data_IF_565400396645
#
_entry.id   IF_565400396645
#
_cell.length_a   1.000
_cell.length_b   1.000
_cell.length_c   1.000
_cell.angle_alpha   90.00
_cell.angle_beta   90.00
_cell.angle_gamma   90.00
#
_symmetry.space_group_name_H-M   'P 1'
#
loop_
_entity.id
_entity.type
_entity.pdbx_description
1 polymer ?
#
# COMPACT_ATOMS: atom_id res chain seq x y z
N UNK A 1 -8.30 21.53 -8.32
CA UNK A 1 -7.31 21.98 -8.59
C UNK A 1 -6.35 21.41 -7.81
N UNK A 2 -4.95 21.35 -7.99
CA UNK A 2 -3.90 20.98 -7.43
C UNK A 2 -3.85 20.41 -6.11
N UNK A 3 -4.36 21.41 -4.99
CA UNK A 3 -5.21 20.95 -3.95
C UNK A 3 -5.60 19.54 -3.61
N UNK A 4 -7.22 19.91 -4.49
CA UNK A 4 -7.81 18.90 -4.21
C UNK A 4 -7.27 17.40 -4.58
N UNK A 5 -6.53 17.41 -6.05
CA UNK A 5 -5.58 15.90 -6.06
C UNK A 5 -5.01 15.92 -5.26
N UNK A 6 -3.84 16.37 -4.46
CA UNK A 6 -3.44 16.10 -3.13
C UNK A 6 -3.96 15.33 -2.04
N UNK A 7 -5.03 15.73 -1.85
CA UNK A 7 -6.01 15.49 -1.02
C UNK A 7 -6.55 13.95 -0.69
N UNK A 8 -6.85 13.68 -2.28
CA UNK A 8 -7.22 12.25 -2.32
C UNK A 8 -5.94 11.21 -1.87
N UNK A 9 -5.00 11.49 -2.11
CA UNK A 9 -4.01 10.35 -1.46
C UNK A 9 -3.25 11.21 0.05
N UNK A 10 -4.21 12.32 0.55
CA UNK A 10 -3.77 12.86 2.16
C UNK A 10 -3.84 11.40 3.20
N UNK A 11 -3.00 11.49 3.94
CA UNK A 11 -3.64 10.71 5.24
C UNK A 11 -4.30 10.71 5.90
N UNK A 12 -5.70 10.14 6.76
CA UNK A 12 -6.45 10.12 6.96
C UNK A 12 -7.00 11.08 8.14
N UNK A 13 -7.60 12.02 8.41
CA UNK A 13 -8.06 12.73 9.37
C UNK A 13 -8.80 11.53 10.90
N UNK A 14 -8.02 10.90 11.87
CA UNK A 14 -9.45 10.53 12.50
C UNK A 14 -10.49 10.76 12.64
N UNK A 15 -10.64 11.83 13.05
CA UNK A 15 -11.77 12.80 13.34
C UNK A 15 -13.28 12.51 12.51
N UNK A 16 -12.53 12.83 11.07
CA UNK A 16 -13.69 13.31 10.04
C UNK A 16 -13.57 11.79 9.46
N UNK A 17 -12.40 10.87 8.92
CA UNK A 17 -12.61 9.66 8.28
C UNK A 17 -12.38 8.17 9.53
N UNK A 18 -13.10 7.81 10.21
CA UNK A 18 -12.81 6.96 11.06
C UNK A 18 -12.21 5.56 10.69
N UNK A 19 -13.28 5.50 9.22
CA UNK A 19 -12.69 4.44 8.67
C UNK A 19 -11.68 4.31 7.87
N UNK A 20 -11.01 5.15 7.05
CA UNK A 20 -9.61 4.89 6.81
C UNK A 20 -8.72 4.69 7.71
N UNK A 21 -8.76 6.08 8.50
CA UNK A 21 -7.82 5.67 9.97
C UNK A 21 -7.46 4.16 10.65
N UNK A 22 -8.53 3.52 10.31
CA UNK A 22 -8.65 2.10 10.80
C UNK A 22 -7.55 1.24 9.72
N UNK A 23 -7.98 1.22 8.17
CA UNK A 23 -7.22 1.05 7.24
C UNK A 23 -6.14 1.49 7.33
N UNK A 24 -5.72 2.60 7.77
CA UNK A 24 -4.19 3.27 7.68
C UNK A 24 -3.15 2.52 8.83
N UNK A 25 -4.23 1.97 9.73
CA UNK A 25 -3.15 1.62 11.27
C UNK A 25 -2.90 -0.10 10.66
N UNK A 26 -4.08 -0.87 9.94
CA UNK A 26 -4.19 -1.85 9.45
C UNK A 26 -2.71 -2.44 8.64
N UNK A 27 -2.59 -1.20 7.71
CA UNK A 27 -1.42 -0.98 6.87
C UNK A 27 0.04 -1.03 7.89
N UNK A 28 0.01 -0.20 8.69
CA UNK A 28 1.01 -0.22 9.57
C UNK A 28 1.16 -1.60 10.41
N UNK A 29 0.67 -2.32 10.83
CA UNK A 29 0.51 -3.44 11.37
C UNK A 29 0.44 -4.86 10.31
N UNK A 30 0.46 -4.67 9.02
CA UNK A 30 0.99 -5.89 8.11
C UNK A 30 2.56 -5.50 7.72
N UNK A 31 2.81 -3.99 7.65
CA UNK A 31 4.58 -3.61 7.38
C UNK A 31 5.19 -4.20 8.55
N UNK A 32 4.98 -3.98 9.75
CA UNK A 32 5.60 -4.34 11.06
C UNK A 32 5.53 -5.64 11.01
N UNK A 33 4.21 -6.50 10.85
CA UNK A 33 4.65 -7.96 10.85
C UNK A 33 5.64 -8.78 9.88
N UNK A 34 5.52 -8.03 8.40
CA UNK A 34 6.38 -8.36 7.32
C UNK A 34 7.91 -8.25 8.15
N UNK A 35 7.96 -7.03 8.96
CA UNK A 35 9.39 -6.43 9.40
C UNK A 35 9.88 -7.33 10.58
N UNK A 36 9.22 -8.12 10.99
CA UNK A 36 9.76 -8.86 12.35
C UNK A 36 9.34 -10.43 11.46
N UNK A 37 8.69 -10.70 10.88
CA UNK A 37 9.11 -12.23 9.71
C UNK A 37 10.53 -12.12 9.08
N UNK A 38 10.45 -11.28 8.65
CA UNK A 38 12.03 -11.14 7.60
C UNK A 38 13.38 -10.95 8.49
N UNK A 39 12.96 -10.18 9.80
CA UNK A 39 14.31 -10.22 10.98
C UNK A 39 14.20 -11.67 11.60
N UNK A 40 13.71 -11.88 11.79
CA UNK A 40 13.37 -13.27 12.34
C UNK A 40 13.65 -14.51 11.27
N UNK A 41 14.26 -14.18 10.21
CA UNK A 41 14.80 -15.13 8.94
C UNK A 41 13.68 -16.39 8.87
N UNK A 42 12.65 -16.07 8.70
CA UNK A 42 11.67 -17.18 8.23
C UNK A 42 11.35 -17.49 7.21
N UNK A 43 12.43 -16.00 6.46
CA UNK A 43 12.25 -16.22 4.84
C UNK A 43 13.89 -16.36 4.59
N UNK A 44 14.16 -17.51 3.55
CA UNK A 44 15.56 -17.90 3.52
C UNK A 44 16.35 -16.26 2.18
N UNK A 45 17.37 -16.58 2.56
CA UNK A 45 17.77 -15.86 2.12
C UNK A 45 17.97 -15.25 0.10
N UNK A 46 18.08 -16.70 -0.33
CA UNK A 46 17.23 -17.08 -1.78
C UNK A 46 16.12 -16.19 -2.16
N UNK A 47 15.45 -16.35 -1.01
CA UNK A 47 13.95 -15.52 -1.37
C UNK A 47 14.07 -13.89 -1.25
N UNK A 48 14.47 -13.38 -0.27
CA UNK A 48 14.93 -12.14 0.17
C UNK A 48 15.60 -11.42 -1.10
N UNK A 49 16.23 -12.37 -2.03
CA UNK A 49 17.74 -12.16 -3.15
C UNK A 49 16.66 -12.23 -4.67
N UNK A 50 15.83 -13.01 -4.21
CA UNK A 50 14.34 -12.48 -5.22
C UNK A 50 13.80 -11.64 -5.86
N UNK A 51 12.82 -11.32 -4.38
CA UNK A 51 12.55 -10.20 -4.07
C UNK A 51 12.55 -8.75 -4.43
N UNK A 52 14.51 -8.93 -4.18
CA UNK A 52 15.32 -7.51 -4.26
C UNK A 52 15.67 -7.43 -5.77
N UNK A 53 15.08 -8.74 -6.66
CA UNK A 53 15.90 -8.34 -8.40
C UNK A 53 14.47 -8.09 -9.08
N UNK A 54 14.65 -7.03 -9.86
CA UNK A 54 13.44 -6.69 -9.97
C UNK A 54 13.86 -6.88 -11.39
N UNK A 55 14.65 -7.31 -12.19
CA UNK A 55 14.83 -7.48 -13.39
C UNK A 55 15.83 -8.82 -13.51
N UNK A 56 15.35 -9.51 -14.38
CA UNK A 56 16.22 -10.87 -14.84
C UNK A 56 17.50 -10.56 -15.63
N UNK A 57 18.22 -9.11 -15.71
CA UNK A 57 19.70 -9.35 -15.92
C UNK A 57 21.01 -9.18 -14.62
N UNK A 58 21.45 -10.57 -14.60
CA UNK A 58 22.20 -10.75 -13.39
C UNK A 58 23.28 -10.18 -13.58
N UNK A 59 23.12 -8.65 -13.34
CA UNK A 59 24.86 -7.72 -13.16
C UNK A 59 24.97 -7.14 -12.05
N UNK A 60 25.60 -6.99 -10.97
CA UNK A 60 26.11 -6.22 -9.46
C UNK A 60 25.38 -6.59 -8.67
N UNK A 61 25.50 -7.28 -7.83
CA UNK A 61 25.11 -7.48 -6.47
C UNK A 61 23.90 -8.07 -5.99
N UNK A 62 23.30 -9.06 -6.03
CA UNK A 62 22.08 -9.94 -5.42
C UNK A 62 22.32 -9.45 -3.77
N UNK A 63 21.62 -8.88 -3.78
CA UNK A 63 21.60 -8.00 -2.01
C UNK A 63 20.36 -8.52 -1.50
N UNK A 64 20.42 -9.14 -0.82
CA UNK A 64 18.60 -9.43 0.16
C UNK A 64 17.92 -8.12 0.60
N UNK A 65 16.61 -7.96 0.71
CA UNK A 65 16.16 -7.03 0.77
C UNK A 65 16.65 -6.48 1.96
N UNK A 66 17.09 -5.31 1.74
CA UNK A 66 17.34 -4.55 3.08
C UNK A 66 16.54 -3.88 4.34
N UNK A 67 16.02 -4.88 4.84
CA UNK A 67 15.26 -4.80 6.04
C UNK A 67 15.64 -3.36 7.16
N UNK A 68 16.83 -3.53 7.39
CA UNK A 68 17.42 -2.00 8.09
C UNK A 68 17.12 -0.63 7.87
N UNK A 69 15.63 -0.43 7.80
CA UNK A 69 15.91 0.82 7.14
C UNK A 69 16.31 1.76 8.67
N UNK A 70 16.36 3.28 8.41
CA UNK A 70 16.46 4.04 9.95
C UNK A 70 14.97 3.90 10.36
N UNK A 71 14.35 4.26 11.57
CA UNK A 71 13.25 3.79 12.10
C UNK A 71 12.41 5.53 10.93
N UNK A 72 12.83 6.44 11.35
CA UNK A 72 11.82 7.71 10.33
C UNK A 72 11.69 7.44 8.91
N UNK A 73 12.91 6.67 8.53
CA UNK A 73 12.76 6.13 6.57
C UNK A 73 11.84 5.15 6.42
N UNK A 74 11.83 4.50 7.29
CA UNK A 74 10.55 3.08 7.78
C UNK A 74 9.25 4.15 7.68
N UNK A 75 8.86 4.68 8.66
CA UNK A 75 8.10 5.24 8.96
C UNK A 75 7.27 6.03 7.84
N UNK A 76 7.76 6.41 6.95
CA UNK A 76 7.78 7.62 5.76
C UNK A 76 7.54 6.54 4.83
N UNK A 77 8.00 5.94 5.11
CA UNK A 77 7.62 4.47 3.56
C UNK A 77 5.83 3.88 4.08
N UNK A 78 5.84 3.74 5.02
CA UNK A 78 4.50 2.97 5.28
C UNK A 78 3.72 4.33 5.47
N UNK A 79 3.44 5.68 5.47
CA UNK A 79 2.91 6.63 5.22
C UNK A 79 2.24 6.49 3.88
N UNK A 80 3.87 6.38 2.57
CA UNK A 80 3.38 6.30 1.56
C UNK A 80 2.07 5.22 1.06
N UNK A 81 2.72 4.31 1.79
CA UNK A 81 1.13 2.46 1.20
C UNK A 81 0.04 3.25 2.04
N UNK A 82 -0.20 3.80 2.89
CA UNK A 82 -1.63 4.62 3.53
C UNK A 82 -2.37 5.38 2.99
N UNK A 83 -1.59 6.09 2.20
CA UNK A 83 -1.62 6.97 1.53
C UNK A 83 -2.51 6.11 -0.13
N UNK A 84 -1.83 5.47 -0.35
CA UNK A 84 -2.22 4.72 -1.23
C UNK A 84 -3.50 4.04 -0.91
N UNK A 85 -3.71 3.54 0.20
CA UNK A 85 -4.73 2.74 0.26
C UNK A 85 -6.30 4.18 0.23
N UNK A 86 -5.51 5.35 1.24
CA UNK A 86 -6.76 6.54 1.09
C UNK A 86 -7.28 6.95 0.02
N UNK A 87 -6.02 6.72 -1.49
CA UNK A 87 -6.07 7.20 -2.43
C UNK A 87 -7.35 6.26 -3.30
N UNK A 88 -6.77 4.87 -3.48
CA UNK A 88 -8.16 3.95 -3.61
C UNK A 88 -9.24 4.17 -3.05
N UNK A 89 -9.55 4.12 -2.44
CA UNK A 89 -10.68 4.44 -1.45
C UNK A 89 -11.62 5.83 -1.44
N UNK A 90 -11.24 6.91 -2.25
CA UNK A 90 -11.67 8.21 -1.96
C UNK A 90 -11.91 8.43 -3.44
N UNK A 91 -10.93 8.33 -4.34
CA UNK A 91 -11.03 8.03 -5.80
C UNK A 91 -12.36 7.25 -6.69
N UNK A 92 -12.96 5.80 -5.76
CA UNK A 92 -14.40 5.18 -6.15
C UNK A 92 -15.57 5.60 -5.60
N UNK A 93 -15.53 6.95 -4.60
CA UNK A 93 -16.53 7.28 -3.59
C UNK A 93 -17.52 7.99 -5.23
N UNK A 94 -18.54 7.63 -5.30
CA UNK A 94 -19.31 8.98 -6.05
C UNK A 94 -19.38 9.98 -5.81
N UNK A 95 -18.92 10.56 -4.34
CA UNK A 95 -19.32 11.80 -4.05
C UNK A 95 -17.74 12.48 -4.85
N UNK A 96 -16.71 11.69 -5.25
CA UNK A 96 -15.52 12.33 -5.63
C UNK A 96 -15.77 13.39 -7.15
N UNK A 97 -15.58 14.82 -6.92
CA UNK A 97 -15.79 15.32 -8.24
C UNK A 97 -14.61 15.13 -9.14
N UNK A 98 -13.48 14.45 -8.91
CA UNK A 98 -12.36 14.29 -9.62
C UNK A 98 -12.40 13.48 -10.15
N UNK A 99 -12.31 13.39 -11.96
CA UNK A 99 -12.57 12.37 -12.69
C UNK A 99 -10.95 12.20 -12.79
N UNK A 100 -10.44 11.22 -12.43
CA UNK A 100 -9.03 10.45 -12.68
C UNK A 100 -9.54 9.27 -13.48
N UNK A 101 -8.63 8.62 -14.65
CA UNK A 101 -8.68 7.72 -15.29
C UNK A 101 -8.29 6.81 -14.99
N UNK A 102 -8.29 6.09 -13.60
CA UNK A 102 -8.25 4.65 -13.02
C UNK A 102 -9.31 4.20 -12.65
N UNK A 103 -9.12 2.94 -12.71
CA UNK A 103 -10.42 2.18 -11.90
C UNK A 103 -9.89 0.93 -11.19
N UNK A 104 -10.78 0.38 -10.31
CA UNK A 104 -10.61 -0.27 -9.73
C UNK A 104 -11.01 -1.73 -10.35
N UNK A 105 -10.31 -3.02 -10.30
CA UNK A 105 -10.95 -4.06 -11.45
C UNK A 105 -12.36 -4.94 -9.84
N UNK A 106 -12.60 -5.37 -10.93
CA UNK A 106 -13.75 -6.33 -10.07
C UNK A 106 -12.91 -6.80 -8.83
N UNK A 107 -12.06 -7.55 -8.80
CA UNK A 107 -11.29 -8.25 -7.66
C UNK A 107 -10.75 -7.49 -6.65
N UNK A 108 -10.36 -6.26 -7.18
CA UNK A 108 -9.73 -4.93 -6.36
C UNK A 108 -11.04 -4.56 -5.31
N UNK A 109 -12.06 -4.27 -5.85
CA UNK A 109 -13.14 -3.61 -5.33
C UNK A 109 -14.06 -4.80 -4.61
N UNK A 110 -14.27 -6.20 -4.60
CA UNK A 110 -14.52 -6.86 -4.03
C UNK A 110 -13.77 -7.01 -2.55
N UNK A 111 -11.89 -6.68 -2.60
CA UNK A 111 -11.61 -6.62 -1.58
C UNK A 111 -11.04 -5.42 -0.79
N UNK A 112 -11.80 -4.19 -2.04
CA UNK A 112 -11.94 -3.24 -0.54
C UNK A 112 -13.05 -3.05 -0.07
N UNK A 113 -14.56 -3.43 -0.82
CA UNK A 113 -15.67 -4.24 0.01
C UNK A 113 -15.45 -4.48 1.49
N UNK A 114 -14.98 -5.70 1.09
CA UNK A 114 -14.24 -6.71 2.58
C UNK A 114 -13.72 -6.10 3.32
N UNK A 115 -13.22 -5.07 3.43
CA UNK A 115 -12.56 -4.03 4.26
C UNK A 115 -12.93 -3.49 4.75
N UNK A 116 -14.02 -2.69 4.30
CA UNK A 116 -15.09 -1.57 4.47
C UNK A 116 -16.00 -2.29 5.58
N UNK A 117 -16.66 -3.67 5.60
CA UNK A 117 -17.46 -4.75 6.19
C UNK A 117 -16.70 -4.95 7.19
N UNK A 118 -15.20 -5.37 7.52
CA UNK A 118 -15.09 -5.66 8.71
C UNK A 118 -14.14 -4.50 9.43
N UNK A 119 -14.14 -2.89 8.88
CA UNK A 119 -13.60 -2.21 9.68
C UNK A 119 -14.83 -1.63 10.17
N UNK A 120 -15.91 -1.28 9.71
CA UNK A 120 -17.44 -0.85 10.11
C UNK A 120 -17.62 -0.98 11.83
N UNK A 121 -17.16 -2.90 11.86
CA UNK A 121 -17.78 -2.87 13.50
C UNK A 121 -16.67 -2.31 14.29
N UNK A 122 -15.23 -2.25 14.30
CA UNK A 122 -14.26 -1.95 14.61
C UNK A 122 -14.42 -0.68 15.07
N UNK A 123 -15.21 -0.06 14.50
CA UNK A 123 -15.58 1.76 14.48
C UNK A 123 -16.33 2.03 15.70
N UNK A 124 -17.37 0.51 15.86
CA UNK A 124 -17.97 0.57 16.87
C UNK A 124 -17.00 0.18 18.44
N UNK A 125 -17.32 0.66 19.49
CA UNK A 125 -16.89 0.62 21.06
C UNK A 125 -17.48 -0.91 21.30
N UNK A 126 -16.15 -1.90 21.37
CA UNK A 126 -16.66 -3.34 22.20
C UNK A 126 -16.34 -3.97 21.69
N UNK A 127 -15.41 -3.90 20.29
CA UNK A 127 -14.93 -5.09 19.18
C UNK A 127 -13.84 -5.87 19.65
N UNK A 128 -13.52 -6.85 19.53
CA UNK A 128 -13.22 -7.98 19.28
C UNK A 128 -11.37 -8.32 18.77
N UNK A 129 -10.27 -8.56 19.16
CA UNK A 129 -9.30 -8.59 18.35
C UNK A 129 -8.80 -9.43 17.33
N UNK A 130 -10.16 -10.39 16.95
CA UNK A 130 -10.32 -11.02 15.63
C UNK A 130 -10.61 -10.41 14.24
N UNK A 131 -11.49 -9.17 14.63
CA UNK A 131 -11.66 -8.56 12.98
C UNK A 131 -10.70 -7.58 12.95
N UNK A 132 -9.56 -7.39 13.97
CA UNK A 132 -8.55 -6.56 13.43
C UNK A 132 -7.35 -7.61 12.61
N UNK A 133 -7.26 -8.66 12.53
CA UNK A 133 -6.52 -9.71 11.89
C UNK A 133 -6.98 -10.33 10.70
N UNK A 134 -8.91 -10.25 10.88
CA UNK A 134 -9.43 -10.32 9.50
C UNK A 134 -9.24 -9.63 8.39
N UNK A 135 -9.60 -7.81 9.25
CA UNK A 135 -9.11 -6.76 8.20
C UNK A 135 -7.18 -6.99 8.14
N UNK A 136 -6.54 -7.09 8.79
CA UNK A 136 -5.18 -6.84 8.45
C UNK A 136 -5.26 -7.94 6.91
N UNK A 137 -5.94 -9.07 7.24
CA UNK A 137 -5.48 -10.14 5.38
C UNK A 137 -6.26 -9.37 4.54
N UNK A 138 -7.92 -9.09 5.04
CA UNK A 138 -8.16 -8.09 3.95
C UNK A 138 -7.21 -6.95 2.94
N UNK A 139 -6.55 -6.46 3.87
CA UNK A 139 -5.65 -5.20 3.71
C UNK A 139 -4.89 -5.81 2.82
N UNK A 140 -4.23 -6.94 2.85
CA UNK A 140 -3.20 -7.54 2.38
C UNK A 140 -3.70 -8.10 1.33
N UNK A 141 -4.59 -8.41 0.99
CA UNK A 141 -5.31 -9.08 -0.05
C UNK A 141 -5.55 -8.07 -1.20
N UNK A 142 -6.44 -6.68 -0.67
CA UNK A 142 -6.13 -5.66 -1.27
C UNK A 142 -5.32 -4.87 -2.02
N UNK A 143 -4.02 -5.11 -0.78
CA UNK A 143 -2.46 -4.60 -1.87
C UNK A 143 -2.13 -5.44 -2.61
N UNK A 144 -1.80 -6.61 -2.67
CA UNK A 144 -1.74 -7.83 -3.63
C UNK A 144 -2.39 -7.34 -4.56
N UNK A 145 -3.75 -6.88 -5.23
CA UNK A 145 -4.81 -7.43 -6.20
C UNK A 145 -4.29 -5.83 -6.71
N UNK A 146 -4.24 -4.81 -5.66
CA UNK A 146 -3.75 -3.44 -6.53
C UNK A 146 -2.54 -3.60 -7.29
N UNK A 147 -1.45 -4.35 -6.68
CA UNK A 147 -0.01 -4.52 -7.32
C UNK A 147 0.15 -5.74 -8.51
N UNK A 148 -0.88 -6.47 -8.68
CA UNK A 148 -1.33 -7.83 -9.58
C UNK A 148 -2.12 -6.94 -10.69
N UNK A 149 -2.42 -5.85 -10.95
CA UNK A 149 -3.11 -4.70 -11.47
C UNK A 149 -2.63 -5.04 -13.30
N UNK A 150 -3.25 -5.95 -14.48
CA UNK A 150 -3.12 -6.11 -15.61
C UNK A 150 -2.36 -4.62 -16.38
N UNK A 151 -1.49 -4.78 -16.90
CA UNK A 151 -0.41 -3.73 -17.22
C UNK A 151 -0.90 -3.78 -18.93
N UNK A 152 -1.95 -4.94 -19.21
CA UNK A 152 -2.46 -4.86 -20.70
C UNK A 152 -3.61 -3.94 -20.94
N UNK A 153 -3.05 -3.22 -22.09
CA UNK A 153 -3.80 -1.88 -22.17
C UNK A 153 -3.47 -0.42 -21.88
N UNK A 154 -4.48 0.32 -21.41
CA UNK A 154 -3.74 1.58 -20.92
C UNK A 154 -3.28 1.69 -19.42
N UNK A 155 -1.69 2.27 -19.14
CA UNK A 155 -1.32 1.98 -18.00
C UNK A 155 -1.83 3.01 -16.83
N UNK A 156 -2.96 4.38 -17.43
CA UNK A 156 -3.20 5.25 -16.69
C UNK A 156 -4.81 4.40 -15.64
N UNK A 157 -5.13 3.20 -16.41
CA UNK A 157 -6.03 2.50 -15.50
C UNK A 157 -5.63 2.00 -14.22
N UNK A 158 -4.62 1.77 -14.07
CA UNK A 158 -4.01 1.34 -12.79
C UNK A 158 -4.06 2.04 -12.16
N UNK A 159 -4.73 2.19 -11.11
CA UNK A 159 -4.67 2.23 -9.25
C UNK A 159 -3.91 3.42 -8.71
N UNK A 160 -2.44 2.30 -8.84
CA UNK A 160 -0.97 2.52 -8.26
C UNK A 160 -0.50 3.76 -9.45
N UNK A 161 -0.73 3.13 -10.98
CA UNK A 161 -0.23 4.89 -11.28
C UNK A 161 -1.18 5.64 -11.50
N UNK A 162 -2.33 6.17 -11.37
CA UNK A 162 -3.16 7.03 -10.84
C UNK A 162 -2.23 7.90 -9.17
N UNK A 163 -1.99 6.69 -8.59
CA UNK A 163 -1.57 7.42 -7.27
C UNK A 163 -0.15 8.11 -7.52
N UNK A 164 0.92 7.37 -7.98
CA UNK A 164 1.88 7.91 -8.51
C UNK A 164 1.71 9.42 -8.90
N UNK A 165 0.85 9.24 -9.74
CA UNK A 165 0.11 10.62 -10.43
C UNK A 165 -0.21 11.81 -9.42
N UNK A 166 -0.62 11.71 -8.27
CA UNK A 166 -1.23 12.40 -7.21
C UNK A 166 0.18 12.73 -6.27
N UNK A 167 0.71 11.38 -5.82
CA UNK A 167 2.59 11.81 -5.30
C UNK A 167 3.23 12.93 -6.36
N UNK A 168 2.93 13.08 -7.49
CA UNK A 168 4.01 14.23 -8.45
C UNK A 168 3.45 15.53 -7.82
N UNK A 169 2.40 15.76 -6.96
CA UNK A 169 1.68 16.90 -6.86
C UNK A 169 2.49 17.31 -5.43
N UNK A 170 2.28 18.34 -5.83
CA UNK A 170 3.61 19.81 -4.71
C UNK A 170 2.18 20.54 -4.33
N UNK A 171 1.50 20.07 -3.45
CA UNK A 171 0.39 21.23 -2.83
C UNK A 171 0.93 22.48 -2.76
N UNK A 172 1.94 22.51 -1.44
CA UNK A 172 2.28 24.15 -1.05
C UNK A 172 2.72 24.35 -1.96
N UNK A 173 3.37 24.38 -3.27
CA UNK A 173 3.96 25.15 -4.13
C UNK A 173 2.86 24.93 -5.34
N UNK A 174 1.82 24.51 -5.71
CA UNK A 174 1.05 24.32 -6.26
C UNK A 174 1.37 23.93 -8.06
N UNK A 175 2.43 22.90 -7.67
CA UNK A 175 3.31 22.75 -9.08
C UNK A 175 3.26 21.31 -9.43
N UNK A 176 3.93 20.52 -9.89
CA UNK A 176 4.59 19.06 -10.27
C UNK A 176 5.98 19.22 -8.98
N UNK A 177 6.48 18.22 -8.23
CA UNK A 177 7.52 18.05 -7.62
C UNK A 177 8.45 18.06 -9.28
N UNK A 178 9.68 18.11 -8.36
CA UNK A 178 10.91 17.89 -9.14
C UNK A 178 11.51 16.34 -9.05
N UNK A 179 12.27 15.51 -9.86
CA UNK A 179 12.33 14.23 -10.35
C UNK A 179 13.25 13.72 -8.91
N UNK A 180 14.11 14.52 -8.34
CA UNK A 180 14.90 14.12 -7.24
C UNK A 180 13.95 13.73 -5.92
N UNK A 181 13.17 15.01 -5.14
CA UNK A 181 12.05 14.59 -4.13
C UNK A 181 11.18 13.24 -4.89
N UNK A 182 10.56 13.39 -5.90
CA UNK A 182 10.07 12.54 -6.48
C UNK A 182 10.30 10.79 -6.33
N UNK A 183 11.64 10.75 -6.47
CA UNK A 183 12.12 9.40 -6.45
C UNK A 183 12.06 8.87 -5.07
N UNK A 184 12.10 9.28 -3.83
CA UNK A 184 11.87 9.25 -2.64
C UNK A 184 10.52 8.28 -2.67
N UNK A 185 9.60 8.95 -3.70
CA UNK A 185 8.30 8.50 -2.96
C UNK A 185 7.99 7.17 -3.79
N UNK A 186 8.77 6.93 -4.87
CA UNK A 186 9.22 5.48 -5.82
C UNK A 186 10.37 4.20 -5.01
N UNK A 187 10.96 5.06 -4.22
CA UNK A 187 11.67 4.16 -3.55
C UNK A 187 11.12 3.16 -2.31
N UNK A 188 9.64 4.21 -1.95
CA UNK A 188 9.03 3.71 -0.71
C UNK A 188 7.92 2.87 -1.09
N UNK A 189 7.44 3.35 -2.38
CA UNK A 189 6.31 1.87 -2.65
C UNK A 189 6.92 0.90 -3.46
N UNK A 190 7.84 1.33 -3.49
CA UNK A 190 8.69 -0.43 -4.31
C UNK A 190 9.04 -1.35 -3.02
N UNK A 191 10.06 -0.49 -2.07
CA UNK A 191 9.82 -1.11 -0.95
C UNK A 191 8.51 -2.00 0.04
N UNK A 192 7.74 -0.88 0.29
CA UNK A 192 6.37 -1.41 0.50
C UNK A 192 5.95 -2.83 -0.12
N UNK A 193 5.70 -2.36 -1.20
CA UNK A 193 5.34 -3.53 -1.99
C UNK A 193 6.04 -4.95 -1.84
N UNK A 194 7.51 -4.87 -1.80
CA UNK A 194 8.18 -5.83 -1.53
C UNK A 194 8.21 -6.58 -0.07
N UNK A 195 7.66 -5.72 0.69
CA UNK A 195 7.46 -6.17 2.23
C UNK A 195 5.82 -6.73 2.39
N UNK A 196 4.88 -6.51 1.25
CA UNK A 196 3.42 -7.27 1.55
C UNK A 196 3.51 -8.03 0.65
N UNK A 197 4.70 -8.63 -0.23
CA UNK A 197 4.75 -9.55 -1.30
C UNK A 197 5.29 -10.84 -0.33
N UNK A 198 5.90 -10.22 0.55
CA UNK A 198 6.62 -11.26 1.84
C UNK A 198 5.94 -12.28 2.40
N UNK A 199 4.89 -10.87 2.99
CA UNK A 199 3.77 -11.17 4.02
C UNK A 199 2.44 -12.03 3.50
N UNK A 200 1.88 -11.78 2.45
CA UNK A 200 1.58 -12.75 1.53
C UNK A 200 2.17 -13.95 1.63
N UNK A 201 3.46 -14.43 0.98
CA UNK A 201 3.92 -15.64 0.82
C UNK A 201 4.12 -16.11 2.10
N UNK A 202 4.14 -15.51 3.49
CA UNK A 202 4.32 -16.40 4.58
C UNK A 202 3.11 -17.12 4.67
N UNK A 203 2.02 -15.45 4.98
CA UNK A 203 0.58 -16.37 5.30
C UNK A 203 0.08 -17.40 3.84
N UNK A 204 0.51 -17.41 2.99
CA UNK A 204 0.24 -19.14 1.99
C UNK A 204 0.92 -20.09 2.35
N UNK A 205 2.09 -19.91 3.00
CA UNK A 205 2.99 -20.62 3.64
C UNK A 205 2.28 -21.48 4.64
N UNK A 206 1.04 -20.49 5.60
CA UNK A 206 1.11 -21.21 7.28
C UNK A 206 -0.40 -21.82 6.73
N UNK A 207 -1.20 -21.31 5.68
CA UNK A 207 -2.54 -22.14 5.27
C UNK A 207 -2.63 -23.19 4.61
N UNK A 208 -1.32 -23.71 3.84
CA UNK A 208 -1.12 -24.45 3.42
C UNK A 208 -0.35 -25.96 3.90
N UNK A 209 -0.11 -25.55 5.05
CA UNK A 209 0.53 -26.47 6.23
C UNK A 209 -1.15 -27.14 6.93
#
# INVERSE_FOLDING_TARGET
>A
SFTDVARLGALPNPQEEPLLAIFAQSVERLVHASHETVRDRRINEFDQVRINSFIQRPRIWERPIHVDLKPSTYRQYVQVWQRLVCFAWRSTRPEQPIRLRHWLTTAQLAELDRMEDLARPIATPGEVATNHERLDRACLSFSIALLDHPLYGDLFESTVVGFLAVLGVDEERQTFRDPYHYTTYLSALVKMAQMLVIQQAVELARDGD
#
